data_IF_310903742038
#
_entry.id   IF_310903742038
#
_cell.length_a   1.000
_cell.length_b   1.000
_cell.length_c   1.000
_cell.angle_alpha   90.00
_cell.angle_beta   90.00
_cell.angle_gamma   90.00
#
_symmetry.space_group_name_H-M   'P 1'
#
loop_
_entity.id
_entity.type
_entity.pdbx_description
1 polymer ?
#
# COMPACT_ATOMS: atom_id res chain seq x y z
N UNK A 1 -69.11 1.93 2.67
CA UNK A 1 -68.92 2.46 1.78
C UNK A 1 -68.08 4.07 2.53
N UNK A 2 -67.04 4.09 2.39
CA UNK A 2 -65.62 3.60 1.30
C UNK A 2 -64.50 4.15 1.88
N UNK A 3 -63.65 3.33 2.01
CA UNK A 3 -62.34 2.80 1.18
C UNK A 3 -61.53 4.02 1.14
N UNK A 4 -60.14 3.76 1.95
CA UNK A 4 -58.99 3.58 1.25
C UNK A 4 -58.02 4.02 0.27
N UNK A 5 -56.75 3.45 0.64
CA UNK A 5 -55.16 3.90 -0.08
C UNK A 5 -55.13 5.13 0.15
N UNK A 6 -53.63 5.51 -0.20
CA UNK A 6 -52.48 4.59 -0.27
C UNK A 6 -51.13 5.41 0.27
N UNK A 7 -49.74 5.12 0.09
CA UNK A 7 -48.26 5.62 0.87
C UNK A 7 -48.01 6.21 -0.53
N UNK A 8 -46.77 7.26 0.21
CA UNK A 8 -45.54 6.87 -1.20
C UNK A 8 -44.55 8.16 -0.45
N UNK A 9 -43.58 7.48 0.12
CA UNK A 9 -42.52 8.22 0.56
C UNK A 9 -41.35 8.66 -0.54
N UNK A 10 -40.54 9.87 -0.79
CA UNK A 10 -39.77 10.17 -1.73
C UNK A 10 -39.47 11.76 -0.87
N UNK A 11 -38.16 11.82 -0.64
CA UNK A 11 -37.37 12.97 -0.64
C UNK A 11 -35.92 12.60 -0.23
N UNK A 12 -35.60 12.28 -1.12
CA UNK A 12 -33.96 12.33 -1.33
C UNK A 12 -33.42 14.54 -1.60
N UNK A 13 -32.74 14.53 -0.94
CA UNK A 13 -32.06 15.73 -0.43
C UNK A 13 -31.27 15.49 -1.54
N UNK A 14 -31.75 16.67 -2.85
CA UNK A 14 -30.62 17.13 -4.02
C UNK A 14 -29.88 17.91 -3.22
N UNK A 15 -28.57 18.24 -3.46
CA UNK A 15 -27.68 19.35 -2.95
C UNK A 15 -27.59 20.19 -3.93
N UNK A 16 -27.77 21.50 -3.61
CA UNK A 16 -28.32 22.77 -4.44
C UNK A 16 -27.02 23.00 -4.98
N UNK A 17 -26.86 22.97 -6.23
CA UNK A 17 -25.63 24.01 -6.99
C UNK A 17 -25.72 25.69 -6.93
N UNK A 18 -24.28 26.22 -6.51
CA UNK A 18 -24.46 27.15 -6.10
C UNK A 18 -23.32 27.82 -7.54
N UNK A 19 -23.62 28.65 -8.57
CA UNK A 19 -22.58 29.15 -9.44
C UNK A 19 -21.88 29.72 -8.95
N UNK A 20 -20.11 29.65 -8.97
CA UNK A 20 -19.22 31.08 -8.77
C UNK A 20 -18.58 31.45 -10.33
N UNK A 21 -19.04 32.40 -10.18
CA UNK A 21 -19.05 33.61 -11.57
C UNK A 21 -17.59 34.14 -11.47
N UNK A 22 -16.98 33.12 -12.53
CA UNK A 22 -15.69 33.67 -12.85
C UNK A 22 -15.63 34.79 -13.57
N UNK A 23 -14.47 36.11 -13.02
CA UNK A 23 -14.52 37.34 -13.88
C UNK A 23 -13.55 37.22 -14.61
N UNK A 24 -13.88 37.28 -16.30
CA UNK A 24 -12.76 37.10 -17.11
C UNK A 24 -11.81 38.14 -17.30
N UNK A 25 -10.70 37.85 -18.20
CA UNK A 25 -10.03 39.31 -18.65
C UNK A 25 -9.40 37.92 -20.21
N UNK A 26 -9.91 38.14 -21.47
CA UNK A 26 -9.20 37.02 -22.28
C UNK A 26 -8.38 37.38 -22.96
N UNK A 27 -7.99 36.34 -23.52
CA UNK A 27 -7.74 35.47 -24.93
C UNK A 27 -6.95 36.49 -25.93
N UNK A 28 -5.63 35.61 -26.49
CA UNK A 28 -5.38 35.63 -27.55
C UNK A 28 -3.91 36.66 -28.63
N UNK A 29 -2.87 35.87 -29.31
CA UNK A 29 -2.32 34.80 -29.69
C UNK A 29 -1.10 35.27 -30.12
N UNK A 30 -0.18 34.79 -30.60
CA UNK A 30 0.02 33.58 -31.99
C UNK A 30 1.40 32.86 -32.11
N UNK A 31 1.35 31.27 -31.59
CA UNK A 31 2.07 30.82 -33.05
C UNK A 31 3.83 30.14 -32.44
N UNK A 32 3.52 28.78 -33.05
CA UNK A 32 4.85 28.77 -33.54
C UNK A 32 5.10 26.48 -32.70
N UNK A 33 4.66 26.15 -33.56
CA UNK A 33 5.03 24.56 -33.47
C UNK A 33 6.47 24.01 -32.90
N UNK A 34 6.18 23.40 -31.84
CA UNK A 34 6.91 22.26 -30.92
C UNK A 34 6.68 21.19 -30.03
N UNK A 35 6.95 20.35 -30.69
CA UNK A 35 7.10 18.88 -30.01
C UNK A 35 6.22 18.42 -28.64
N UNK A 36 5.27 17.02 -29.22
CA UNK A 36 4.96 16.41 -28.35
C UNK A 36 5.94 15.73 -27.38
N UNK A 37 6.36 16.50 -26.03
CA UNK A 37 6.99 16.01 -24.81
C UNK A 37 5.54 16.12 -24.37
N UNK A 38 5.15 14.74 -23.11
CA UNK A 38 4.67 14.60 -22.50
C UNK A 38 5.27 14.70 -21.27
N UNK A 39 5.38 16.17 -20.91
CA UNK A 39 5.71 16.26 -19.40
C UNK A 39 4.21 16.10 -18.70
N UNK A 40 3.85 15.39 -17.61
CA UNK A 40 3.16 14.89 -17.14
C UNK A 40 3.39 16.35 -15.74
N UNK A 41 2.78 17.44 -16.04
CA UNK A 41 2.76 18.03 -15.35
C UNK A 41 2.22 18.26 -13.87
N UNK A 42 3.24 18.00 -13.17
CA UNK A 42 2.40 18.47 -11.64
C UNK A 42 1.82 19.98 -11.51
N UNK A 43 0.90 19.84 -11.44
CA UNK A 43 -0.04 21.11 -12.22
C UNK A 43 -1.41 21.58 -11.19
N UNK A 44 -1.96 21.14 -9.90
CA UNK A 44 -2.40 21.96 -8.79
C UNK A 44 -1.94 21.56 -7.82
N UNK A 45 -1.71 22.01 -6.57
CA UNK A 45 -1.07 21.85 -5.57
C UNK A 45 -1.69 20.47 -4.44
N UNK A 46 -1.62 19.75 -5.01
CA UNK A 46 -1.67 17.89 -4.53
C UNK A 46 -1.00 18.75 -3.48
N UNK A 47 -1.57 18.02 -2.32
CA UNK A 47 -0.82 18.20 -1.28
C UNK A 47 -0.70 16.85 -0.86
N UNK A 48 0.90 16.28 -0.80
CA UNK A 48 1.63 15.29 -0.49
C UNK A 48 1.29 15.15 1.17
N UNK A 49 1.02 13.51 1.69
CA UNK A 49 1.14 13.44 3.00
C UNK A 49 2.36 12.43 3.24
N UNK A 50 2.65 12.55 4.29
CA UNK A 50 3.47 11.51 5.04
C UNK A 50 2.46 10.65 6.51
N UNK A 51 2.66 9.62 5.70
CA UNK A 51 2.57 8.15 6.37
C UNK A 51 3.68 8.39 7.74
N UNK A 52 3.37 7.76 8.84
CA UNK A 52 3.96 7.26 10.08
C UNK A 52 3.57 6.44 10.96
N UNK A 53 4.06 5.35 11.04
CA UNK A 53 3.92 4.50 12.06
C UNK A 53 5.70 4.26 13.35
N UNK A 54 5.67 5.23 14.23
CA UNK A 54 6.56 4.95 14.70
C UNK A 54 7.66 5.77 14.28
N UNK A 55 8.77 5.30 14.25
CA UNK A 55 10.10 5.59 13.13
C UNK A 55 9.66 5.34 11.46
N UNK A 56 9.13 4.63 11.56
CA UNK A 56 8.71 4.63 9.86
C UNK A 56 7.61 5.33 9.22
N UNK A 57 8.23 5.53 8.05
CA UNK A 57 7.57 6.60 7.33
C UNK A 57 7.66 6.20 5.46
N UNK A 58 6.10 6.76 4.90
CA UNK A 58 6.34 6.92 3.90
C UNK A 58 5.44 8.54 3.28
N UNK A 59 5.80 8.29 2.18
CA UNK A 59 5.36 9.55 1.04
C UNK A 59 3.83 8.59 0.44
N UNK A 60 2.57 9.13 0.96
CA UNK A 60 1.80 9.33 0.05
C UNK A 60 1.12 10.23 -0.90
N UNK A 61 0.93 9.88 -1.79
CA UNK A 61 0.19 10.25 -2.87
C UNK A 61 -1.56 9.67 -2.43
N UNK A 62 -2.45 10.96 -2.55
CA UNK A 62 -3.68 10.64 -2.24
C UNK A 62 -4.63 9.49 -3.84
N UNK A 63 -5.49 9.24 -3.67
CA UNK A 63 -5.93 7.97 -4.96
C UNK A 63 -6.63 9.36 -5.21
N UNK A 64 -7.06 8.88 -6.50
CA UNK A 64 -8.27 10.00 -6.82
C UNK A 64 -8.67 8.98 -8.56
N UNK A 65 -9.88 9.36 -8.87
CA UNK A 65 -10.90 8.75 -9.98
C UNK A 65 -11.34 9.75 -10.62
N UNK A 66 -10.93 10.32 -12.17
CA UNK A 66 -11.74 11.44 -12.53
C UNK A 66 -11.86 12.43 -11.99
N UNK A 67 -13.09 12.93 -11.97
CA UNK A 67 -14.14 13.78 -11.27
C UNK A 67 -14.99 13.44 -10.31
N UNK A 68 -14.87 12.07 -9.83
CA UNK A 68 -15.86 11.36 -9.14
C UNK A 68 -15.64 11.86 -7.53
N UNK A 69 -16.56 11.93 -6.90
CA UNK A 69 -16.74 12.44 -5.40
C UNK A 69 -16.13 11.37 -4.71
N UNK A 70 -16.02 10.82 -3.35
CA UNK A 70 -16.02 9.95 -2.50
C UNK A 70 -16.92 9.55 -2.38
N UNK A 71 -17.99 9.74 -2.40
CA UNK A 71 -19.12 8.78 -2.34
C UNK A 71 -19.44 7.78 -3.56
N UNK A 72 -19.52 8.69 -4.73
CA UNK A 72 -19.46 7.94 -6.23
C UNK A 72 -18.41 7.36 -6.07
N UNK A 73 -17.18 7.11 -5.86
CA UNK A 73 -16.23 6.37 -5.66
C UNK A 73 -16.26 5.48 -4.56
N UNK A 74 -16.72 5.43 -3.33
CA UNK A 74 -17.04 4.02 -2.52
C UNK A 74 -18.20 3.25 -3.26
N UNK A 75 -19.24 4.24 -3.57
CA UNK A 75 -20.17 3.18 -4.08
C UNK A 75 -20.87 2.29 -3.33
N UNK A 76 -21.63 3.05 -1.69
CA UNK A 76 -22.15 1.98 -1.10
C UNK A 76 -23.39 1.05 -1.80
N UNK A 77 -23.56 -0.10 -1.73
CA UNK A 77 -24.56 -0.91 -2.01
C UNK A 77 -25.08 -1.48 -1.22
N UNK A 78 -26.56 -0.57 -0.77
CA UNK A 78 -27.08 -0.74 0.21
C UNK A 78 -28.19 -2.50 0.08
N UNK A 79 -27.83 -2.93 -0.61
CA UNK A 79 -28.51 -4.66 -1.06
C UNK A 79 -27.66 -5.25 -0.26
N UNK A 80 -26.71 -5.36 -0.85
CA UNK A 80 -25.47 -6.22 -0.12
C UNK A 80 -24.42 -5.53 0.72
N UNK A 81 -25.16 -4.42 1.54
CA UNK A 81 -24.25 -4.12 2.42
C UNK A 81 -22.92 -4.11 2.18
N UNK A 82 -22.39 -3.61 1.47
CA UNK A 82 -20.39 -3.54 0.81
C UNK A 82 -20.18 -2.41 -0.04
N UNK A 83 -18.95 -2.10 -0.10
CA UNK A 83 -18.74 -1.22 -1.22
C UNK A 83 -18.20 -1.37 -2.30
N UNK A 84 -18.62 -1.03 -3.49
CA UNK A 84 -18.31 -1.62 -5.06
C UNK A 84 -17.79 -0.57 -5.50
N UNK A 85 -16.23 -0.27 -4.97
CA UNK A 85 -15.69 1.32 -5.80
C UNK A 85 -15.75 1.17 -7.01
N UNK A 86 -15.76 2.27 -7.52
CA UNK A 86 -15.29 2.61 -8.91
C UNK A 86 -14.51 2.28 -9.79
N UNK A 87 -13.26 1.80 -9.30
CA UNK A 87 -11.93 0.77 -9.45
C UNK A 87 -11.57 -0.07 -8.08
N UNK A 88 -12.05 -1.32 -8.16
CA UNK A 88 -11.49 -2.33 -7.66
C UNK A 88 -10.22 -2.47 -6.89
N UNK A 89 -10.51 -1.98 -5.39
CA UNK A 89 -9.33 -2.15 -4.68
C UNK A 89 -9.81 -2.82 -2.88
N UNK A 90 -10.79 -3.61 -3.35
CA UNK A 90 -11.33 -4.20 -2.57
C UNK A 90 -10.86 -6.24 -2.53
N UNK A 91 -11.03 -6.43 -3.53
CA UNK A 91 -10.54 -7.73 -3.86
C UNK A 91 -9.21 -8.22 -3.58
N UNK A 92 -8.61 -9.46 -3.07
CA UNK A 92 -7.53 -10.06 -2.75
C UNK A 92 -7.70 -10.47 -1.36
N UNK A 93 -6.61 -10.33 -0.51
CA UNK A 93 -6.81 -11.01 0.74
C UNK A 93 -7.01 -10.26 1.70
N UNK A 94 -7.90 -11.04 2.89
CA UNK A 94 -8.74 -10.30 4.12
C UNK A 94 -7.67 -9.34 4.68
N UNK A 95 -8.16 -8.09 4.49
CA UNK A 95 -7.46 -6.71 5.07
C UNK A 95 -8.08 -5.75 5.06
N UNK A 96 -7.90 -5.16 6.24
CA UNK A 96 -8.03 -3.40 6.52
C UNK A 96 -7.45 -2.46 5.74
N UNK A 97 -8.08 -1.82 4.64
CA UNK A 97 -7.27 -0.66 3.57
C UNK A 97 -7.86 0.52 4.38
N UNK A 98 -6.81 1.52 4.02
CA UNK A 98 -6.97 2.60 4.59
C UNK A 98 -6.12 3.46 3.55
N UNK A 99 -6.74 4.69 3.15
CA UNK A 99 -6.15 5.43 1.59
C UNK A 99 -6.97 7.26 1.85
N UNK A 100 -6.13 7.57 1.42
CA UNK A 100 -6.18 8.92 1.00
C UNK A 100 -7.31 9.25 -0.10
N UNK A 101 -8.20 10.07 -0.28
CA UNK A 101 -8.73 10.09 -1.68
C UNK A 101 -8.71 11.51 -1.95
N UNK A 102 -8.37 12.10 -2.90
CA UNK A 102 -8.44 13.60 -3.33
C UNK A 102 -9.75 13.69 -4.50
N UNK A 103 -10.64 14.50 -3.82
CA UNK A 103 -11.66 14.54 -4.43
C UNK A 103 -12.51 15.85 -5.34
N UNK A 104 -13.38 16.45 -6.22
CA UNK A 104 -13.63 17.56 -6.34
C UNK A 104 -13.82 18.90 -5.41
N UNK A 105 -13.85 18.10 -4.49
CA UNK A 105 -14.51 19.36 -3.26
C UNK A 105 -13.31 19.54 -2.27
N UNK A 106 -12.22 18.30 -2.26
CA UNK A 106 -11.18 17.76 -1.05
C UNK A 106 -10.86 16.84 -1.05
N UNK A 107 -9.93 16.36 0.51
CA UNK A 107 -9.50 15.37 0.89
C UNK A 107 -10.32 14.91 1.37
N UNK A 108 -10.55 13.07 1.26
CA UNK A 108 -11.38 12.45 2.38
C UNK A 108 -10.45 11.20 2.73
N UNK A 109 -10.84 10.91 4.24
CA UNK A 109 -10.34 9.40 4.65
C UNK A 109 -10.66 8.29 4.84
N UNK A 110 -10.13 7.28 4.17
CA UNK A 110 -11.47 6.24 3.06
C UNK A 110 -10.77 4.87 4.28
N UNK A 111 -11.92 4.32 4.62
CA UNK A 111 -11.92 2.91 5.36
C UNK A 111 -12.19 1.83 4.63
N UNK A 112 -11.74 0.81 4.02
CA UNK A 112 -12.42 -0.56 3.38
C UNK A 112 -11.90 -1.58 3.82
N UNK A 113 -13.00 -2.48 4.75
CA UNK A 113 -12.50 -3.86 5.26
C UNK A 113 -12.85 -4.80 4.91
N UNK A 114 -12.71 -6.17 5.01
CA UNK A 114 -12.94 -7.20 4.41
C UNK A 114 -12.58 -7.41 3.18
N UNK A 115 -13.42 -8.48 2.50
CA UNK A 115 -12.97 -8.44 0.73
C UNK A 115 -14.17 -9.26 0.41
N UNK A 116 -14.76 -9.24 -1.03
CA UNK A 116 -15.33 -10.33 -1.51
C UNK A 116 -15.44 -11.24 -1.80
N UNK A 117 -13.72 -11.43 -1.59
CA UNK A 117 -12.96 -12.88 -2.45
C UNK A 117 -12.78 -13.78 -1.17
N UNK A 118 -13.27 -13.43 0.53
CA UNK A 118 -12.87 -13.93 1.10
C UNK A 118 -13.98 -14.96 2.28
N UNK A 119 -14.06 -16.21 2.70
CA UNK A 119 -15.02 -16.78 2.97
C UNK A 119 -15.32 -16.56 4.30
N UNK A 120 -14.29 -15.70 4.82
CA UNK A 120 -14.82 -15.10 6.05
C UNK A 120 -15.00 -13.92 6.25
N UNK A 121 -15.87 -13.45 7.83
CA UNK A 121 -15.68 -11.81 7.84
C UNK A 121 -15.11 -11.57 9.03
N UNK A 122 -15.01 -10.24 9.53
CA UNK A 122 -14.07 -9.89 10.54
C UNK A 122 -14.74 -8.22 11.49
N UNK A 123 -13.66 -7.92 12.33
CA UNK A 123 -13.74 -6.95 12.68
C UNK A 123 -13.28 -6.12 12.80
N UNK A 124 -13.05 -4.59 12.58
CA UNK A 124 -12.32 -3.32 12.45
C UNK A 124 -12.69 -2.61 13.67
N UNK A 125 -11.74 -2.74 14.95
CA UNK A 125 -12.40 -1.12 15.81
C UNK A 125 -11.25 -0.14 15.87
N UNK A 126 -11.30 0.97 14.98
CA UNK A 126 -10.36 1.82 15.36
C UNK A 126 -10.36 3.00 15.93
N UNK A 127 -9.73 3.64 16.45
CA UNK A 127 -9.90 4.89 17.18
C UNK A 127 -8.98 6.54 16.67
N UNK A 128 -9.87 7.18 16.62
CA UNK A 128 -9.27 8.56 15.80
C UNK A 128 -9.08 9.76 16.99
N UNK A 129 -8.10 10.48 16.50
CA UNK A 129 -7.82 11.87 16.68
C UNK A 129 -7.29 12.95 15.96
N UNK A 130 -7.07 14.20 15.54
CA UNK A 130 -7.16 15.09 14.37
C UNK A 130 -8.26 15.28 13.68
N UNK A 131 -9.28 14.65 13.71
CA UNK A 131 -10.36 14.78 12.90
C UNK A 131 -11.36 16.09 13.22
N UNK A 132 -11.70 17.12 12.56
CA UNK A 132 -12.32 18.57 12.66
C UNK A 132 -13.74 18.31 12.12
N UNK A 133 -14.91 18.22 13.37
CA UNK A 133 -16.35 19.20 13.04
C UNK A 133 -16.10 19.63 12.46
N UNK A 134 -15.63 21.21 12.40
CA UNK A 134 -15.78 22.22 11.68
C UNK A 134 -15.56 22.47 10.42
N UNK A 135 -14.48 21.36 10.06
CA UNK A 135 -14.17 20.81 8.68
C UNK A 135 -14.58 19.92 7.67
N UNK A 136 -14.64 19.12 8.14
CA UNK A 136 -15.14 17.65 7.98
C UNK A 136 -16.26 17.20 8.64
N UNK A 137 -17.11 15.86 7.19
CA UNK A 137 -17.86 14.85 8.24
C UNK A 137 -17.81 13.19 7.47
N UNK A 138 -18.31 12.49 7.52
CA UNK A 138 -18.56 11.10 7.20
C UNK A 138 -19.69 11.59 5.94
N UNK A 139 -18.67 11.54 4.91
CA UNK A 139 -19.43 11.35 3.62
C UNK A 139 -20.24 10.47 3.35
N UNK A 140 -19.44 9.11 3.54
CA UNK A 140 -20.04 7.53 3.90
C UNK A 140 -19.68 6.84 5.01
N UNK A 141 -20.88 6.27 5.19
CA UNK A 141 -20.95 5.42 7.24
C UNK A 141 -21.74 4.08 5.81
N UNK A 142 -20.59 3.26 5.29
CA UNK A 142 -21.15 1.99 5.68
C UNK A 142 -22.11 1.28 6.79
N UNK A 143 -23.44 1.39 7.09
CA UNK A 143 -24.36 0.70 7.40
C UNK A 143 -24.71 2.07 7.79
N UNK A 144 -26.34 2.22 8.01
CA UNK A 144 -27.05 3.48 7.91
C UNK A 144 -27.30 3.85 9.38
N UNK A 145 -27.40 4.99 10.06
CA UNK A 145 -27.41 4.86 11.20
C UNK A 145 -29.27 4.69 11.78
N UNK A 146 -29.10 3.60 12.99
CA UNK A 146 -30.22 2.95 13.54
C UNK A 146 -30.04 1.20 13.18
N UNK A 147 -29.30 0.67 12.58
CA UNK A 147 -29.21 -0.71 12.24
C UNK A 147 -27.73 -1.48 13.21
N UNK A 148 -27.01 -0.94 13.09
CA UNK A 148 -25.79 -0.84 14.24
C UNK A 148 -25.32 0.48 14.93
N UNK A 149 -24.92 0.25 16.39
CA UNK A 149 -24.38 1.30 16.82
C UNK A 149 -23.21 1.77 17.04
N UNK A 150 -22.47 1.55 15.92
CA UNK A 150 -21.14 1.25 15.45
C UNK A 150 -20.36 2.54 15.21
N UNK A 151 -21.18 3.59 15.15
CA UNK A 151 -20.11 4.88 15.48
C UNK A 151 -21.23 6.19 16.75
N UNK A 152 -20.25 6.15 18.05
CA UNK A 152 -20.54 6.33 19.46
C UNK A 152 -21.08 8.08 18.58
N UNK A 153 -22.02 8.50 19.31
CA UNK A 153 -22.76 9.97 19.38
C UNK A 153 -21.63 11.06 19.12
N UNK A 154 -22.01 11.97 18.98
CA UNK A 154 -21.05 13.32 18.53
C UNK A 154 -20.70 14.46 20.13
N UNK A 155 -21.09 13.26 21.32
CA UNK A 155 -20.55 14.24 22.33
C UNK A 155 -19.34 13.33 22.89
N UNK A 156 -19.13 12.12 22.52
CA UNK A 156 -17.55 11.71 22.29
C UNK A 156 -16.70 12.21 20.89
N UNK A 157 -17.74 11.79 19.79
CA UNK A 157 -16.89 12.12 18.92
C UNK A 157 -16.60 11.47 17.71
N UNK A 158 -17.20 10.38 17.27
CA UNK A 158 -16.64 9.57 15.79
C UNK A 158 -15.41 9.12 15.90
N UNK A 159 -14.59 9.21 17.33
CA UNK A 159 -13.39 9.15 17.70
C UNK A 159 -13.65 7.84 17.69
N UNK A 160 -13.95 6.54 17.87
CA UNK A 160 -14.01 5.59 17.72
C UNK A 160 -15.24 5.13 16.88
N UNK A 161 -14.70 4.03 15.43
CA UNK A 161 -15.56 3.52 15.05
C UNK A 161 -15.40 1.78 14.99
N UNK A 162 -16.53 1.02 15.25
CA UNK A 162 -16.48 -0.60 14.78
C UNK A 162 -16.97 -1.04 13.66
N UNK A 163 -16.55 -1.69 12.53
CA UNK A 163 -17.17 -2.26 11.52
C UNK A 163 -16.87 -3.57 11.70
N UNK A 164 -18.17 -4.67 11.09
CA UNK A 164 -18.52 -5.84 10.73
C UNK A 164 -18.73 -6.10 9.84
N UNK A 165 -17.86 -6.96 9.37
CA UNK A 165 -18.27 -7.85 8.07
C UNK A 165 -18.49 -9.13 7.80
N UNK A 166 -19.38 -9.66 7.26
CA UNK A 166 -19.78 -11.03 6.89
C UNK A 166 -18.91 -11.90 5.82
N UNK A 167 -18.54 -13.05 5.46
CA UNK A 167 -17.90 -13.55 4.44
C UNK A 167 -18.45 -12.81 3.51
N UNK A 168 -17.42 -12.74 2.49
CA UNK A 168 -17.68 -12.03 0.68
C UNK A 168 -18.23 -10.98 1.00
N UNK A 169 -18.04 -9.97 1.99
CA UNK A 169 -18.61 -8.76 1.99
C UNK A 169 -17.77 -7.55 2.24
N UNK A 170 -17.40 -6.60 2.20
CA UNK A 170 -16.93 -5.42 2.74
C UNK A 170 -17.89 -4.41 3.55
N UNK A 171 -16.85 -3.64 4.56
CA UNK A 171 -17.56 -2.58 5.01
C UNK A 171 -16.89 -1.15 5.77
N UNK A 172 -16.81 -0.16 5.79
CA UNK A 172 -16.04 1.09 6.03
C UNK A 172 -16.81 2.20 5.98
N UNK A 173 -15.89 3.41 5.34
CA UNK A 173 -16.93 4.53 5.43
C UNK A 173 -15.44 5.63 4.57
N UNK A 174 -15.94 6.72 4.87
CA UNK A 174 -15.27 8.28 4.29
C UNK A 174 -15.68 9.26 5.09
N UNK A 175 -14.46 9.89 5.78
CA UNK A 175 -14.57 10.61 6.53
C UNK A 175 -13.82 11.99 5.32
N UNK A 176 -14.47 13.22 4.77
CA UNK A 176 -14.36 14.34 3.91
C UNK A 176 -13.82 15.10 4.99
N UNK A 177 -13.14 16.44 4.26
CA UNK A 177 -12.72 17.36 5.12
C UNK A 177 -10.97 17.36 5.43
N UNK A 178 -10.11 16.30 5.88
CA UNK A 178 -8.97 16.22 6.11
C UNK A 178 -7.36 16.58 6.27
N UNK A 179 -7.84 17.58 4.90
CA UNK A 179 -6.79 18.29 4.59
C UNK A 179 -6.15 19.74 5.45
N UNK A 180 -7.83 20.28 6.40
CA UNK A 180 -7.04 21.03 7.59
C UNK A 180 -6.92 20.65 8.53
N UNK A 181 -6.28 19.32 8.54
CA UNK A 181 -5.92 18.28 9.89
C UNK A 181 -4.56 18.57 9.97
N UNK A 182 -4.09 19.42 11.15
CA UNK A 182 -2.41 19.16 11.43
C UNK A 182 -1.53 18.08 11.53
N UNK A 183 -2.46 16.74 11.96
CA UNK A 183 -1.84 15.12 11.83
C UNK A 183 -3.22 14.41 12.59
N UNK A 184 -3.62 13.77 11.87
CA UNK A 184 -5.11 12.62 11.83
C UNK A 184 -4.00 11.36 12.85
N UNK A 185 -4.47 10.91 13.89
CA UNK A 185 -3.78 9.60 14.30
C UNK A 185 -4.97 8.13 14.47
N UNK A 186 -4.80 7.10 13.63
CA UNK A 186 -4.98 6.05 13.63
C UNK A 186 -4.82 5.07 14.43
N UNK A 187 -5.67 4.64 15.17
CA UNK A 187 -5.28 3.35 16.14
C UNK A 187 -6.30 2.41 16.54
N UNK A 188 -5.48 1.44 15.85
CA UNK A 188 -6.17 0.17 16.22
C UNK A 188 -6.53 -0.48 17.04
N UNK A 189 -7.65 -0.81 17.62
CA UNK A 189 -7.92 -1.41 18.90
C UNK A 189 -8.55 -2.79 18.82
N UNK A 190 -9.05 -3.24 17.53
CA UNK A 190 -9.36 -4.87 17.27
C UNK A 190 -9.03 -4.32 15.80
N UNK A 191 -8.44 -5.74 15.09
CA UNK A 191 -8.35 -6.04 13.73
C UNK A 191 -8.37 -7.43 14.15
N UNK A 192 -9.68 -7.81 13.45
CA UNK A 192 -9.83 -9.38 13.31
C UNK A 192 -10.56 -9.92 11.92
N UNK A 193 -10.05 -11.27 11.62
CA UNK A 193 -10.06 -11.81 9.82
C UNK A 193 -9.88 -10.72 9.19
N UNK A 194 -8.68 -10.22 9.36
CA UNK A 194 -7.51 -9.80 8.41
C UNK A 194 -6.27 -9.78 8.19
N UNK A 195 -6.09 -10.22 7.35
CA UNK A 195 -4.03 -10.74 7.14
C UNK A 195 -3.13 -9.58 7.33
N UNK A 196 -4.02 -8.52 6.98
CA UNK A 196 -2.75 -7.34 7.16
C UNK A 196 -3.77 -5.83 7.27
N UNK A 197 -2.96 -4.79 7.69
CA UNK A 197 -3.43 -3.70 8.04
C UNK A 197 -3.35 -2.66 7.20
N UNK A 198 -3.14 -2.20 5.85
CA UNK A 198 -2.56 -1.94 5.04
C UNK A 198 -3.15 -0.91 4.21
N UNK A 199 -2.04 0.07 3.99
CA UNK A 199 -2.10 1.87 3.18
C UNK A 199 -2.08 1.82 1.99
N UNK A 200 -3.08 2.26 0.89
CA UNK A 200 -2.87 2.13 -0.35
C UNK A 200 -2.48 3.64 -0.40
N UNK A 201 -2.07 3.89 -1.63
CA UNK A 201 -1.51 5.28 -2.36
C UNK A 201 -1.28 5.30 -3.76
N UNK A 202 -0.91 6.33 -4.34
CA UNK A 202 -0.90 6.25 -6.14
C UNK A 202 -2.50 5.95 -6.63
N UNK A 203 -2.21 5.27 -8.14
CA UNK A 203 -3.58 5.59 -8.85
C UNK A 203 -4.03 4.43 -8.18
N UNK A 204 -5.60 4.49 -8.25
CA UNK A 204 -5.90 3.35 -7.90
C UNK A 204 -6.29 2.10 -8.88
N UNK A 205 -5.75 2.11 -9.87
CA UNK A 205 -5.90 1.34 -11.10
C UNK A 205 -4.56 0.25 -10.74
N UNK A 206 -3.64 0.78 -10.33
CA UNK A 206 -2.38 0.27 -9.79
C UNK A 206 -1.52 0.74 -8.59
N UNK A 207 -2.04 0.55 -7.04
CA UNK A 207 -2.01 1.24 -6.33
C UNK A 207 -0.34 0.57 -5.43
N UNK A 208 0.43 1.72 -4.93
CA UNK A 208 1.00 1.16 -3.66
C UNK A 208 0.79 0.81 -2.53
N UNK A 209 1.10 -0.21 -1.93
CA UNK A 209 0.65 -0.71 -0.74
C UNK A 209 1.68 -0.65 0.06
N UNK A 210 1.42 -0.34 1.57
CA UNK A 210 2.15 -0.24 3.21
C UNK A 210 1.67 -1.20 3.91
N UNK A 211 2.02 -2.54 3.94
CA UNK A 211 1.67 -2.81 5.29
C UNK A 211 1.74 -2.46 6.56
N UNK A 212 0.93 -2.00 7.41
CA UNK A 212 1.52 -1.57 8.85
C UNK A 212 1.07 -2.83 10.32
N UNK A 213 1.56 -2.43 11.47
CA UNK A 213 1.58 -2.99 12.24
C UNK A 213 0.36 -2.96 13.05
N UNK A 214 -0.41 -4.01 13.35
CA UNK A 214 -1.67 -4.14 13.57
C UNK A 214 -2.10 -3.49 14.84
N UNK A 215 -1.52 -3.49 15.79
CA UNK A 215 -1.01 -2.72 17.36
C UNK A 215 -0.69 -1.38 17.87
N UNK A 216 0.36 -1.08 16.43
CA UNK A 216 0.97 0.29 16.66
C UNK A 216 0.17 1.37 15.58
N UNK A 217 -0.09 2.89 16.77
CA UNK A 217 -0.57 3.55 15.92
C UNK A 217 -0.27 3.92 14.25
N UNK A 218 -1.15 4.78 13.79
CA UNK A 218 -0.62 5.16 12.73
C UNK A 218 -0.81 6.96 12.26
N UNK A 219 0.30 7.69 11.65
CA UNK A 219 0.22 9.09 11.97
C UNK A 219 -0.26 9.36 10.24
N UNK A 220 -1.06 10.44 9.89
CA UNK A 220 -1.04 10.89 8.45
C UNK A 220 -1.19 12.54 9.27
N UNK A 221 -0.14 12.92 8.00
CA UNK A 221 0.31 14.82 7.99
C UNK A 221 0.65 14.89 7.02
N UNK A 222 0.51 16.73 6.50
CA UNK A 222 0.60 17.04 5.18
C UNK A 222 2.33 17.04 5.29
N UNK A 223 2.75 16.63 3.95
CA UNK A 223 4.05 16.82 3.86
C UNK A 223 5.00 17.82 4.30
N UNK A 224 4.14 19.38 3.72
CA UNK A 224 4.78 20.73 4.10
C UNK A 224 6.40 20.82 3.87
N UNK A 225 7.18 20.14 2.55
CA UNK A 225 8.28 20.09 1.51
C UNK A 225 8.79 18.83 2.29
N UNK A 226 8.62 17.94 3.18
CA UNK A 226 9.52 17.08 3.81
C UNK A 226 9.26 15.68 2.96
N UNK A 227 10.55 15.21 3.06
CA UNK A 227 10.07 14.16 1.90
C UNK A 227 10.55 12.69 2.60
N UNK A 228 10.32 11.58 1.84
CA UNK A 228 10.60 10.28 1.96
C UNK A 228 11.52 9.42 1.04
N UNK A 229 12.73 9.47 1.53
CA UNK A 229 13.80 8.35 0.59
C UNK A 229 13.73 6.98 0.85
N UNK A 230 14.41 5.82 -0.46
CA UNK A 230 15.21 5.24 0.10
C UNK A 230 16.61 5.07 0.05
N UNK A 231 17.08 3.79 1.61
CA UNK A 231 18.50 3.66 1.36
C UNK A 231 18.69 2.52 0.70
N UNK A 232 19.59 2.22 0.43
CA UNK A 232 20.19 0.83 0.16
C UNK A 232 21.00 0.35 1.40
N UNK A 233 20.51 -0.96 2.17
CA UNK A 233 20.83 -0.83 3.06
C UNK A 233 21.56 -2.85 2.62
N UNK A 234 22.31 -3.04 3.35
CA UNK A 234 23.06 -4.72 3.51
C UNK A 234 23.24 -4.93 5.12
N UNK A 235 22.36 -5.78 5.60
CA UNK A 235 22.48 -6.11 7.27
C UNK A 235 23.14 -7.19 7.27
N UNK A 236 24.66 -7.06 8.02
CA UNK A 236 25.66 -8.49 7.75
C UNK A 236 26.25 -8.80 6.59
N UNK A 237 26.96 -7.79 6.24
CA UNK A 237 27.66 -8.28 4.60
C UNK A 237 28.37 -8.59 4.29
N UNK A 238 29.01 -9.27 5.57
CA UNK A 238 30.40 -10.45 6.21
C UNK A 238 30.17 -11.96 5.98
N UNK A 239 28.25 -12.06 6.16
CA UNK A 239 27.79 -13.24 6.57
C UNK A 239 26.92 -13.65 5.18
N UNK A 240 26.65 -14.73 4.74
CA UNK A 240 25.99 -15.67 3.56
C UNK A 240 25.65 -16.92 4.05
N UNK A 241 24.42 -16.86 4.85
CA UNK A 241 23.25 -16.35 4.42
C UNK A 241 23.08 -14.99 5.66
N UNK A 242 22.34 -13.90 6.08
CA UNK A 242 22.99 -12.92 7.33
C UNK A 242 22.40 -13.93 8.22
N UNK A 243 22.57 -14.52 8.45
CA UNK A 243 22.33 -15.38 9.99
C UNK A 243 22.82 -14.69 11.43
N UNK A 244 22.32 -14.45 11.82
CA UNK A 244 22.60 -14.11 13.20
C UNK A 244 22.03 -15.07 14.67
N UNK A 245 22.45 -15.11 16.08
CA UNK A 245 21.41 -15.63 16.86
C UNK A 245 20.98 -14.38 18.02
N UNK A 246 19.70 -14.23 17.96
CA UNK A 246 18.88 -13.02 18.27
C UNK A 246 19.41 -12.64 20.07
N UNK A 247 19.50 -14.01 20.61
CA UNK A 247 20.10 -13.66 21.71
C UNK A 247 21.74 -14.04 22.13
N UNK A 248 22.41 -13.32 20.95
CA UNK A 248 23.91 -13.21 21.48
C UNK A 248 24.03 -11.62 21.74
N UNK A 249 25.06 -11.40 22.39
CA UNK A 249 25.62 -10.02 22.92
C UNK A 249 26.73 -9.70 21.73
N UNK A 250 26.98 -10.07 20.28
CA UNK A 250 27.51 -10.09 19.43
C UNK A 250 27.21 -8.59 19.16
N UNK A 251 28.47 -8.08 17.83
CA UNK A 251 28.00 -7.00 17.30
C UNK A 251 27.56 -6.87 15.90
N UNK A 252 26.56 -6.54 15.60
CA UNK A 252 25.50 -6.76 14.47
C UNK A 252 26.16 -5.39 13.40
N UNK A 253 26.58 -5.63 11.65
CA UNK A 253 27.18 -4.48 11.02
C UNK A 253 25.80 -4.11 9.81
N UNK A 254 25.13 -2.99 9.92
CA UNK A 254 24.69 -2.76 9.23
C UNK A 254 25.31 -1.60 8.01
N UNK A 255 25.24 -1.38 6.58
CA UNK A 255 26.15 -0.90 5.66
C UNK A 255 24.86 0.03 4.44
N UNK A 256 25.33 1.57 4.72
CA UNK A 256 24.51 1.77 3.71
C UNK A 256 25.27 1.91 2.49
N UNK A 257 24.80 1.48 1.35
CA UNK A 257 25.49 1.81 0.07
C UNK A 257 25.09 2.93 -0.39
N UNK A 258 25.92 2.71 -1.63
CA UNK A 258 25.50 3.96 -2.94
C UNK A 258 23.94 3.38 -3.43
N UNK A 259 23.03 4.32 -3.76
CA UNK A 259 21.67 4.00 -4.62
C UNK A 259 22.52 3.16 -5.72
N UNK A 260 21.25 1.90 -5.86
CA UNK A 260 21.31 1.18 -6.69
C UNK A 260 21.75 1.66 -8.57
N UNK A 261 22.97 1.06 -9.11
CA UNK A 261 22.67 1.55 -10.72
C UNK A 261 21.39 1.74 -11.74
N UNK A 262 21.91 3.01 -11.74
CA UNK A 262 20.36 3.55 -12.91
C UNK A 262 19.74 3.77 -12.04
N UNK A 263 19.06 4.12 -10.45
CA UNK A 263 18.03 4.37 -9.88
C UNK A 263 18.17 6.05 -9.79
N UNK A 264 16.88 6.40 -9.54
CA UNK A 264 16.83 7.92 -9.98
C UNK A 264 17.40 8.17 -8.13
N UNK A 265 18.46 9.46 -8.01
CA UNK A 265 19.01 10.14 -7.05
C UNK A 265 18.04 11.10 -6.37
N UNK A 266 17.12 11.18 -6.73
CA UNK A 266 15.92 11.85 -6.20
C UNK A 266 15.45 11.15 -5.08
N UNK A 267 15.26 9.61 -5.27
CA UNK A 267 14.65 8.98 -4.47
C UNK A 267 15.28 7.91 -3.57
N UNK A 268 16.51 8.04 -3.65
CA UNK A 268 17.30 7.92 -2.48
C UNK A 268 18.46 8.54 -1.97
N UNK A 269 18.97 7.78 -0.93
CA UNK A 269 20.12 9.09 0.22
C UNK A 269 21.51 7.96 -0.49
N UNK A 270 22.80 9.14 -0.33
CA UNK A 270 23.81 8.66 -0.31
C UNK A 270 24.33 8.31 0.86
N UNK A 271 25.24 7.27 0.98
CA UNK A 271 26.03 7.07 2.17
C UNK A 271 26.38 9.01 2.60
N UNK A 272 27.01 9.61 2.16
CA UNK A 272 27.39 10.75 2.19
C UNK A 272 26.51 11.69 3.10
N UNK A 273 24.58 11.29 3.08
CA UNK A 273 23.69 12.40 3.18
C UNK A 273 23.62 12.02 4.44
N UNK A 274 23.82 10.59 5.07
CA UNK A 274 23.63 10.10 6.57
C UNK A 274 24.44 10.42 7.64
N UNK A 275 24.27 11.18 8.57
CA UNK A 275 24.83 11.97 9.46
C UNK A 275 24.62 10.94 10.52
N UNK A 276 25.27 9.58 11.31
CA UNK A 276 24.50 9.27 12.86
C UNK A 276 25.00 10.08 13.54
N UNK A 277 25.84 10.96 13.49
CA UNK A 277 26.43 12.19 14.57
C UNK A 277 25.71 13.34 14.87
N UNK A 278 25.08 13.98 13.63
CA UNK A 278 24.15 15.19 13.67
C UNK A 278 22.44 14.48 13.91
N UNK A 279 22.37 13.36 12.71
CA UNK A 279 20.76 12.78 12.72
C UNK A 279 20.32 11.89 13.56
N UNK A 280 19.37 11.46 13.95
CA UNK A 280 18.45 9.91 14.48
C UNK A 280 18.80 8.99 13.33
N UNK A 281 19.50 7.83 13.78
CA UNK A 281 19.87 6.45 12.75
C UNK A 281 19.30 5.53 13.74
N UNK A 282 18.09 5.26 12.65
CA UNK A 282 17.58 3.52 14.46
C UNK A 282 17.56 2.49 13.25
N UNK A 283 17.99 1.59 13.45
CA UNK A 283 18.12 0.00 13.55
C UNK A 283 16.73 -0.72 14.04
N UNK A 284 16.23 -1.53 13.49
CA UNK A 284 15.57 -2.74 14.22
C UNK A 284 14.32 -3.85 13.33
N UNK A 285 13.62 -4.30 14.08
CA UNK A 285 12.52 -4.82 12.77
C UNK A 285 11.14 -3.92 13.32
N UNK A 286 10.36 -4.63 11.92
CA UNK A 286 9.38 -3.06 11.40
C UNK A 286 8.41 -2.85 13.16
N UNK A 287 7.81 -4.02 13.90
CA UNK A 287 7.18 -3.63 14.96
C UNK A 287 8.08 -3.01 16.19
N UNK A 288 9.43 -3.10 16.01
CA UNK A 288 9.67 -2.46 17.10
C UNK A 288 10.06 -1.30 16.76
N UNK A 289 10.77 -0.58 15.64
CA UNK A 289 10.53 0.92 14.77
C UNK A 289 8.59 1.49 14.96
N UNK A 290 7.86 0.91 14.61
CA UNK A 290 6.38 1.21 14.30
C UNK A 290 5.88 1.57 16.23
N UNK A 291 7.15 0.83 17.22
CA UNK A 291 6.47 1.17 18.82
C UNK A 291 7.12 2.68 18.90
N UNK A 292 7.71 3.50 18.17
CA UNK A 292 9.14 4.08 18.27
C UNK A 292 10.20 3.43 19.41
N UNK A 293 10.85 2.93 19.20
CA UNK A 293 11.62 2.23 19.36
C UNK A 293 13.03 1.98 18.48
N UNK A 294 14.08 1.78 18.69
CA UNK A 294 15.13 1.83 17.68
C UNK A 294 16.51 1.32 17.95
N UNK A 295 17.59 0.84 17.70
CA UNK A 295 18.77 0.49 17.88
C UNK A 295 19.50 1.55 17.64
N UNK A 296 19.66 2.74 18.50
CA UNK A 296 21.41 3.72 17.84
C UNK A 296 22.62 2.87 17.73
N UNK A 297 23.39 3.26 16.27
CA UNK A 297 24.94 2.88 16.29
C UNK A 297 25.68 3.08 17.48
N UNK A 298 26.24 2.27 17.81
CA UNK A 298 27.23 1.96 18.71
C UNK A 298 28.41 2.94 17.91
N UNK A 299 28.89 2.70 16.74
CA UNK A 299 29.87 2.91 16.14
C UNK A 299 29.57 2.87 14.72
N UNK A 300 30.11 4.07 13.98
CA UNK A 300 29.80 4.29 12.96
C UNK A 300 31.18 4.67 11.76
N UNK A 301 31.43 4.15 10.87
CA UNK A 301 32.65 4.79 10.29
C UNK A 301 32.24 4.52 8.57
N UNK A 302 33.26 4.94 7.90
CA UNK A 302 33.31 5.10 5.94
C UNK A 302 34.15 4.51 5.63
N UNK A 303 34.21 3.52 4.72
CA UNK A 303 34.78 2.60 4.09
C UNK A 303 34.58 2.28 2.33
N UNK A 304 35.42 2.85 1.15
CA UNK A 304 35.19 2.47 0.14
C UNK A 304 33.67 3.36 -0.46
N UNK A 305 33.73 4.46 0.18
CA UNK A 305 32.35 5.05 -0.40
C UNK A 305 30.95 4.71 0.93
N UNK A 306 30.78 4.06 1.43
CA UNK A 306 29.94 3.32 1.90
C UNK A 306 29.95 3.96 3.44
N UNK A 307 28.59 3.85 4.44
CA UNK A 307 28.95 4.21 5.70
C UNK A 307 28.46 2.58 5.97
N UNK A 308 29.07 2.36 7.39
CA UNK A 308 29.10 1.00 8.37
C UNK A 308 28.46 1.75 9.50
N UNK A 309 27.57 0.97 10.18
CA UNK A 309 26.87 1.46 11.31
C UNK A 309 27.05 0.15 11.97
N UNK A 310 27.54 0.24 13.63
CA UNK A 310 27.59 -1.55 14.13
C UNK A 310 26.42 -0.99 15.41
N UNK A 311 26.03 -2.06 15.40
CA UNK A 311 24.92 -1.91 16.64
C UNK A 311 24.91 -3.49 17.51
N UNK A 312 24.45 -3.36 18.53
CA UNK A 312 24.43 -4.19 19.32
C UNK A 312 23.19 -5.43 18.79
N UNK A 313 23.36 -6.64 18.85
CA UNK A 313 22.32 -7.51 17.82
C UNK A 313 21.33 -7.55 19.48
N UNK A 314 21.65 -7.97 20.71
CA UNK A 314 19.87 -7.72 21.54
C UNK A 314 19.22 -6.22 21.12
N UNK A 315 20.28 -5.60 20.95
CA UNK A 315 19.32 -4.13 20.75
C UNK A 315 18.25 -3.72 19.76
N UNK A 316 18.75 -4.61 18.91
CA UNK A 316 17.63 -4.72 17.54
C UNK A 316 16.53 -4.88 17.82
N UNK A 317 16.72 -6.14 18.98
CA UNK A 317 14.86 -6.46 19.29
C UNK A 317 14.32 -7.26 18.00
N UNK A 318 15.00 -7.74 17.33
CA UNK A 318 14.69 -9.29 16.30
C UNK A 318 14.15 -10.38 17.08
N UNK A 319 12.73 -11.00 16.70
CA UNK A 319 12.48 -12.32 16.93
C UNK A 319 12.69 -12.91 15.56
N UNK A 320 12.52 -14.62 16.15
CA UNK A 320 12.92 -15.97 15.22
C UNK A 320 11.99 -15.38 14.22
N UNK A 321 10.58 -14.68 14.25
CA UNK A 321 9.65 -14.34 13.12
C UNK A 321 9.92 -12.87 12.39
N UNK A 322 10.99 -12.25 12.21
CA UNK A 322 11.66 -11.20 12.24
C UNK A 322 12.43 -11.67 10.72
N UNK A 323 11.77 -11.47 9.33
CA UNK A 323 12.42 -11.86 8.13
C UNK A 323 13.07 -10.80 7.63
N UNK A 324 13.03 -9.62 8.25
CA UNK A 324 13.88 -8.04 7.98
C UNK A 324 13.99 -6.84 8.81
N UNK A 325 15.34 -6.59 8.56
CA UNK A 325 15.92 -5.41 9.43
C UNK A 325 15.14 -4.25 8.79
N UNK A 326 14.92 -3.35 9.37
CA UNK A 326 14.68 -1.83 8.71
C UNK A 326 15.91 -1.01 9.69
N UNK A 327 16.59 0.00 8.83
CA UNK A 327 16.94 1.39 8.82
C UNK A 327 16.38 2.35 8.47
N UNK A 328 16.36 3.20 9.37
CA UNK A 328 15.35 4.54 9.31
C UNK A 328 15.97 5.71 9.91
N UNK A 329 16.15 6.57 9.08
CA UNK A 329 17.02 8.23 9.92
C UNK A 329 15.98 9.23 9.52
N UNK A 330 17.40 9.98 9.50
CA UNK A 330 16.80 11.82 8.94
C UNK A 330 18.42 12.31 8.10
N UNK A 331 18.00 12.62 7.41
CA UNK A 331 19.11 13.37 6.34
C UNK A 331 18.67 15.16 6.60
N UNK A 332 19.08 15.92 7.06
CA UNK A 332 18.74 17.11 7.09
C UNK A 332 17.55 17.66 8.13
N UNK A 333 16.86 18.82 7.72
CA UNK A 333 15.97 18.88 8.51
C UNK A 333 14.56 18.55 7.77
N UNK A 334 14.41 18.23 6.83
CA UNK A 334 13.15 17.54 6.13
C UNK A 334 13.35 16.52 5.59
N UNK A 335 14.15 15.66 5.52
CA UNK A 335 14.33 14.56 4.58
C UNK A 335 14.40 13.35 5.49
N UNK A 336 13.24 12.30 5.42
CA UNK A 336 13.80 11.14 6.17
C UNK A 336 14.20 9.95 5.20
N UNK A 337 14.60 8.50 6.01
CA UNK A 337 15.13 7.86 4.63
C UNK A 337 14.49 6.65 5.36
N UNK A 338 14.12 5.75 4.42
CA UNK A 338 14.29 4.07 5.38
C UNK A 338 14.96 3.32 3.61
N UNK A 339 15.53 2.12 5.00
CA UNK A 339 16.01 0.79 3.95
C UNK A 339 15.70 -0.03 4.40
N UNK A 340 15.71 -1.55 4.21
CA UNK A 340 15.80 -3.15 4.35
C UNK A 340 16.30 -3.75 4.27
N UNK A 341 16.58 -4.89 4.29
CA UNK A 341 17.39 -5.79 3.89
C UNK A 341 16.96 -7.44 5.03
N UNK A 342 16.84 -8.60 4.38
CA UNK A 342 16.67 -9.64 4.69
C UNK A 342 17.92 -10.19 5.87
N UNK A 343 17.25 -10.44 7.01
CA UNK A 343 17.66 -11.45 8.27
C UNK A 343 17.07 -12.30 8.63
N UNK A 344 18.41 -13.57 9.11
CA UNK A 344 17.63 -14.51 9.18
C UNK A 344 18.21 -15.15 11.05
N UNK A 345 17.45 -14.66 11.94
CA UNK A 345 17.91 -15.01 13.38
C UNK A 345 17.36 -16.51 13.61
N UNK A 346 18.48 -17.15 13.94
CA UNK A 346 19.11 -18.40 14.75
C UNK A 346 18.66 -19.82 14.12
N UNK A 347 19.43 -19.90 12.86
CA UNK A 347 19.54 -21.27 11.88
C UNK A 347 17.98 -21.57 11.06
N UNK A 348 16.74 -21.12 11.78
CA UNK A 348 15.70 -21.30 11.04
C UNK A 348 15.30 -20.68 9.69
N UNK A 349 14.72 -21.56 8.93
CA UNK A 349 14.10 -20.67 7.88
C UNK A 349 12.56 -20.20 8.48
N UNK A 350 13.33 -18.87 8.67
CA UNK A 350 11.78 -17.72 9.43
C UNK A 350 11.37 -17.14 7.96
N UNK A 351 12.28 -17.19 6.45
CA UNK A 351 11.51 -16.84 5.45
C UNK A 351 10.72 -17.67 4.91
N UNK A 352 10.30 -18.51 5.60
CA UNK A 352 8.83 -19.45 4.63
C UNK A 352 8.17 -18.86 5.04
N UNK A 353 7.90 -17.26 6.22
CA UNK A 353 6.89 -16.01 6.10
C UNK A 353 7.79 -14.96 5.70
N UNK A 354 7.49 -14.86 4.26
CA UNK A 354 7.66 -13.95 3.84
C UNK A 354 6.32 -13.25 3.45
N UNK A 355 6.03 -12.14 3.48
CA UNK A 355 4.93 -11.39 3.09
C UNK A 355 5.91 -11.13 1.72
N UNK A 356 5.38 -11.53 0.66
CA UNK A 356 6.57 -11.41 -0.36
C UNK A 356 6.63 -10.03 -1.01
N UNK A 357 8.05 -9.89 -0.95
CA UNK A 357 8.37 -8.11 -1.79
C UNK A 357 7.28 -8.38 -3.19
N UNK A 358 6.84 -9.48 -3.65
CA UNK A 358 6.36 -9.59 -4.75
C UNK A 358 4.67 -9.92 -4.60
N UNK A 359 4.06 -8.27 -4.13
CA UNK A 359 2.44 -8.58 -4.39
C UNK A 359 2.16 -8.60 -5.68
N UNK A 360 0.94 -9.26 -5.90
CA UNK A 360 -0.28 -9.38 -6.41
C UNK A 360 -1.22 -8.00 -6.55
N UNK A 361 -0.63 -6.82 -7.42
CA UNK A 361 -1.28 -5.45 -7.78
C UNK A 361 -2.63 -5.27 -8.29
N UNK A 362 -2.80 -5.82 -9.20
CA UNK A 362 -3.76 -5.90 -10.73
C UNK A 362 -4.07 -7.41 -11.33
N UNK A 363 -5.25 -7.70 -11.76
CA UNK A 363 -5.22 -9.00 -12.45
C UNK A 363 -6.45 -8.01 -13.52
N UNK A 364 -6.74 -8.89 -14.73
CA UNK A 364 -7.86 -9.33 -15.61
C UNK A 364 -8.15 -10.23 -15.50
N UNK A 365 -8.91 -11.22 -15.20
CA UNK A 365 -9.32 -12.52 -15.45
C UNK A 365 -10.63 -12.81 -16.16
N UNK A 366 -11.15 -11.99 -16.20
CA UNK A 366 -12.39 -12.15 -17.04
C UNK A 366 -12.67 -10.69 -18.07
N UNK A 367 -11.56 -10.94 -19.48
CA UNK A 367 -11.62 -9.77 -19.81
C UNK A 367 -12.51 -10.01 -20.89
N UNK A 368 -13.51 -8.60 -21.03
CA UNK A 368 -14.53 -8.14 -21.84
C UNK A 368 -14.40 -9.33 -23.20
N UNK A 369 -15.42 -10.25 -23.11
CA UNK A 369 -15.56 -11.51 -24.28
C UNK A 369 -15.37 -12.52 -23.80
N UNK A 370 -15.15 -13.06 -25.00
CA UNK A 370 -14.87 -14.56 -23.91
C UNK A 370 -12.95 -14.53 -24.22
N UNK A 371 -13.20 -14.98 -23.55
CA UNK A 371 -11.58 -15.12 -23.11
C UNK A 371 -10.88 -15.89 -24.06
N UNK A 372 -11.06 -16.82 -24.67
CA UNK A 372 -10.24 -17.15 -25.70
C UNK A 372 -9.99 -16.82 -27.32
N UNK A 373 -10.78 -15.39 -26.89
CA UNK A 373 -10.97 -14.43 -27.90
C UNK A 373 -9.74 -13.17 -27.84
N UNK A 374 -9.92 -12.96 -26.34
CA UNK A 374 -8.93 -12.04 -25.61
C UNK A 374 -7.78 -12.48 -24.71
N UNK A 375 -7.30 -13.48 -24.77
CA UNK A 375 -6.47 -14.05 -23.80
C UNK A 375 -5.12 -12.96 -23.83
N UNK A 376 -4.78 -12.00 -24.35
CA UNK A 376 -3.99 -11.21 -24.35
C UNK A 376 -4.06 -10.25 -23.35
N UNK A 377 -5.06 -9.81 -23.06
CA UNK A 377 -5.90 -8.82 -22.16
C UNK A 377 -5.97 -9.99 -20.88
N UNK A 378 -6.20 -10.75 -20.69
CA UNK A 378 -6.48 -11.98 -19.73
C UNK A 378 -4.71 -11.95 -18.43
N UNK A 379 -4.76 -11.67 -17.63
CA UNK A 379 -3.06 -11.38 -16.86
C UNK A 379 -3.17 -11.13 -15.32
N UNK A 380 -1.81 -11.64 -15.14
CA UNK A 380 -1.77 -11.12 -13.27
C UNK A 380 -0.60 -9.71 -13.05
N UNK A 381 -0.45 -9.33 -12.63
CA UNK A 381 0.13 -8.07 -11.98
C UNK A 381 1.13 -8.56 -11.11
N UNK A 382 1.83 -7.95 -10.95
CA UNK A 382 3.02 -8.73 -9.52
C UNK A 382 4.13 -7.39 -9.62
N UNK A 383 3.84 -6.69 -8.21
CA UNK A 383 5.02 -5.20 -8.35
C UNK A 383 5.97 -5.97 -6.50
N UNK A 384 7.06 -5.78 -7.03
CA UNK A 384 8.18 -5.62 -6.00
C UNK A 384 8.01 -4.26 -4.85
N UNK A 385 7.39 -4.71 -3.80
CA UNK A 385 6.84 -4.09 -2.40
C UNK A 385 8.41 -3.53 -1.64
N UNK A 386 9.24 -3.99 -2.15
CA UNK A 386 10.30 -4.11 -1.62
C UNK A 386 11.40 -2.46 -1.87
N UNK A 387 12.10 -2.18 -1.32
CA UNK A 387 13.01 -1.56 -1.50
C UNK A 387 14.45 -1.95 -2.46
N UNK A 388 14.29 -3.08 -2.38
CA UNK A 388 15.48 -3.63 -3.54
C UNK A 388 15.41 -4.29 -4.63
N UNK A 389 16.47 -4.36 -5.46
CA UNK A 389 15.93 -4.99 -6.44
C UNK A 389 15.55 -6.44 -6.39
N UNK A 390 14.67 -6.95 -7.07
CA UNK A 390 14.33 -8.60 -6.97
C UNK A 390 14.70 -9.12 -8.13
N UNK A 391 16.12 -10.15 -7.59
CA UNK A 391 16.28 -11.17 -8.52
C UNK A 391 15.37 -12.47 -8.62
N UNK A 392 14.31 -12.59 -9.57
CA UNK A 392 13.66 -13.64 -9.63
C UNK A 392 13.70 -14.69 -10.99
N UNK A 393 15.62 -14.96 -11.21
CA UNK A 393 15.63 -15.84 -11.85
C UNK A 393 15.64 -17.18 -11.13
N UNK A 394 14.76 -17.94 -12.07
CA UNK A 394 14.56 -19.61 -11.73
C UNK A 394 13.28 -19.67 -10.96
N UNK A 395 12.57 -18.05 -10.92
CA UNK A 395 11.33 -18.23 -10.38
C UNK A 395 10.07 -18.50 -11.49
N UNK A 396 9.28 -19.41 -10.86
CA UNK A 396 7.93 -19.96 -11.79
C UNK A 396 6.83 -19.58 -10.96
N UNK A 397 5.83 -19.02 -11.91
CA UNK A 397 4.58 -18.86 -11.17
C UNK A 397 3.27 -20.05 -12.17
N UNK A 398 2.84 -20.44 -11.34
CA UNK A 398 1.88 -21.33 -11.35
C UNK A 398 0.64 -20.87 -10.63
N UNK A 399 -0.41 -21.27 -11.67
CA UNK A 399 -1.84 -21.62 -10.98
C UNK A 399 -2.60 -22.68 -10.13
N UNK A 400 -3.75 -23.18 -9.50
CA UNK A 400 -3.76 -23.83 -8.91
C UNK A 400 -3.99 -25.31 -9.90
N UNK A 401 -4.12 -25.22 -11.36
CA UNK A 401 -4.17 -26.56 -12.04
C UNK A 401 -2.96 -26.82 -12.42
N UNK A 402 -1.95 -26.09 -12.16
CA UNK A 402 -0.54 -26.77 -12.58
C UNK A 402 0.08 -26.25 -13.83
N UNK A 403 -0.65 -25.11 -14.48
CA UNK A 403 -0.10 -24.30 -15.43
C UNK A 403 1.38 -23.45 -14.56
N UNK A 404 2.58 -23.90 -15.53
CA UNK A 404 3.73 -23.27 -14.95
C UNK A 404 4.22 -22.28 -15.83
N UNK A 405 4.12 -21.24 -15.61
CA UNK A 405 5.69 -20.01 -16.20
C UNK A 405 6.64 -19.66 -15.74
N UNK A 406 7.79 -20.01 -16.54
CA UNK A 406 9.12 -20.08 -15.81
C UNK A 406 9.37 -18.55 -16.29
N UNK A 407 9.97 -17.96 -15.06
CA UNK A 407 10.67 -16.27 -15.20
C UNK A 407 12.04 -16.75 -16.23
N UNK A 408 12.20 -15.72 -16.98
CA UNK A 408 13.34 -15.76 -17.79
C UNK A 408 14.80 -15.92 -17.42
N UNK A 409 15.88 -16.27 -17.49
CA UNK A 409 16.56 -15.96 -16.77
C UNK A 409 17.90 -14.68 -16.65
N UNK A 410 18.28 -14.08 -15.65
CA UNK A 410 18.62 -13.06 -15.39
C UNK A 410 17.55 -12.14 -15.22
N UNK A 411 15.58 -12.13 -14.73
CA UNK A 411 14.57 -11.84 -14.63
C UNK A 411 15.47 -10.61 -13.17
N UNK A 412 15.08 -9.57 -13.36
CA UNK A 412 14.79 -8.56 -12.55
C UNK A 412 14.02 -7.80 -12.54
N UNK A 413 13.21 -7.76 -11.06
CA UNK A 413 11.73 -6.58 -11.26
C UNK A 413 12.50 -5.99 -10.46
N UNK A 414 12.90 -4.43 -10.49
CA UNK A 414 13.06 -3.35 -9.80
C UNK A 414 12.50 -2.89 -8.52
N UNK A 415 12.97 -2.26 -7.75
CA UNK A 415 12.43 -2.20 -6.03
C UNK A 415 11.21 -0.92 -6.43
N UNK A 416 9.86 -1.74 -6.45
CA UNK A 416 8.73 -0.57 -6.64
C UNK A 416 8.24 -0.97 -8.20
N UNK A 417 8.76 -1.61 -8.76
CA UNK A 417 8.34 -1.64 -10.31
C UNK A 417 7.43 -3.12 -10.84
N UNK A 418 6.37 -3.04 -11.31
CA UNK A 418 5.28 -3.92 -12.02
C UNK A 418 5.35 -4.29 -13.04
N UNK A 419 5.50 -5.85 -13.23
CA UNK A 419 5.43 -6.94 -14.52
C UNK A 419 4.11 -7.58 -14.21
N UNK A 420 3.53 -7.83 -15.42
CA UNK A 420 2.38 -8.17 -16.32
C UNK A 420 2.73 -9.23 -16.64
N UNK A 421 2.05 -10.69 -16.18
CA UNK A 421 2.08 -11.61 -17.08
C UNK A 421 0.58 -12.34 -17.67
N UNK A 422 0.88 -12.10 -18.96
CA UNK A 422 -0.28 -12.29 -20.32
C UNK A 422 -0.37 -14.14 -20.45
N UNK A 423 -1.64 -14.18 -20.50
CA UNK A 423 -1.88 -15.45 -20.71
C UNK A 423 -1.87 -15.80 -22.66
N UNK A 424 -1.89 -15.05 -23.28
CA UNK A 424 -1.87 -14.90 -24.63
C UNK A 424 -0.76 -14.89 -25.34
N UNK A 425 -0.62 -14.65 -26.51
CA UNK A 425 0.34 -13.99 -27.49
C UNK A 425 0.67 -12.73 -27.42
N UNK A 426 1.99 -12.63 -26.84
CA UNK A 426 2.33 -10.92 -27.38
C UNK A 426 3.94 -10.93 -27.44
N UNK A 427 4.38 -9.58 -27.47
CA UNK A 427 5.48 -8.92 -27.44
C UNK A 427 6.20 -8.57 -25.81
N UNK A 428 7.45 -9.51 -26.06
CA UNK A 428 7.90 -9.09 -24.07
C UNK A 428 7.98 -8.14 -24.23
N UNK A 429 8.43 -7.23 -23.01
CA UNK A 429 8.96 -6.00 -22.83
C UNK A 429 9.24 -5.83 -21.12
N UNK A 430 9.75 -5.01 -20.85
CA UNK A 430 10.07 -4.82 -19.33
C UNK A 430 8.83 -4.68 -18.37
N UNK A 431 7.71 -4.41 -18.81
CA UNK A 431 6.29 -4.30 -18.12
C UNK A 431 5.52 -5.63 -18.66
N UNK A 432 5.91 -5.62 -19.52
CA UNK A 432 4.48 -7.55 -19.69
C UNK A 432 5.84 -9.11 -20.55
N UNK A 433 4.82 -9.73 -20.01
CA UNK A 433 5.58 -10.96 -20.42
C UNK A 433 4.32 -11.51 -20.79
N UNK A 434 4.81 -12.86 -21.84
CA UNK A 434 3.12 -13.44 -22.07
C UNK A 434 4.19 -15.28 -22.47
N UNK A 435 2.54 -15.69 -21.93
CA UNK A 435 3.28 -17.21 -21.76
C UNK A 435 2.80 -17.79 -23.34
N UNK A 436 2.50 -17.28 -24.36
CA UNK A 436 2.03 -17.55 -25.41
C UNK A 436 0.64 -18.81 -25.40
N UNK A 437 -0.35 -18.77 -24.93
CA UNK A 437 -1.19 -20.24 -24.45
C UNK A 437 -2.44 -19.40 -25.48
N UNK A 438 -2.91 -21.12 -25.64
CA UNK A 438 -3.96 -20.45 -26.91
C UNK A 438 -5.82 -20.81 -25.66
N UNK A 439 -5.42 -21.34 -24.43
CA UNK A 439 -6.75 -21.40 -23.69
C UNK A 439 -5.93 -20.36 -22.28
N UNK A 440 -7.71 -20.35 -21.37
CA UNK A 440 -7.44 -19.35 -20.65
C UNK A 440 -6.33 -20.40 -19.75
N UNK A 441 -6.10 -19.50 -18.80
CA UNK A 441 -5.62 -20.22 -17.36
C UNK A 441 -5.71 -19.89 -16.12
N UNK A 442 -6.13 -18.21 -15.98
CA UNK A 442 -6.59 -17.96 -14.66
C UNK A 442 -8.74 -17.77 -14.64
N UNK A 443 -8.57 -18.78 -13.68
CA UNK A 443 -9.75 -18.91 -13.66
C UNK A 443 -10.82 -18.00 -13.36
N UNK A 444 -11.88 -17.32 -13.99
CA UNK A 444 -12.82 -16.72 -13.80
C UNK A 444 -13.75 -16.30 -12.49
N UNK A 445 -14.02 -17.99 -11.98
CA UNK A 445 -15.03 -18.38 -10.96
C UNK A 445 -13.62 -18.75 -10.10
N UNK A 446 -12.32 -18.26 -9.75
CA UNK A 446 -11.33 -18.03 -9.19
C UNK A 446 -10.31 -19.34 -9.24
N UNK A 447 -9.59 -18.83 -8.32
CA UNK A 447 -7.94 -19.30 -8.52
C UNK A 447 -7.35 -19.02 -7.54
N UNK A 448 -6.13 -19.82 -7.69
CA UNK A 448 -4.86 -19.49 -6.79
C UNK A 448 -4.04 -18.86 -7.64
N UNK A 449 -2.63 -17.91 -7.64
CA UNK A 449 -1.91 -17.90 -8.50
C UNK A 449 -0.02 -18.01 -7.55
N UNK A 450 0.07 -19.17 -7.70
CA UNK A 450 1.67 -19.11 -6.46
C UNK A 450 2.93 -18.61 -7.58
N UNK A 451 3.84 -18.04 -6.87
CA UNK A 451 5.05 -17.57 -7.33
C UNK A 451 5.95 -18.54 -6.66
N UNK A 452 6.41 -19.67 -6.94
CA UNK A 452 7.68 -20.53 -6.27
C UNK A 452 9.16 -19.48 -6.72
N UNK A 453 9.89 -19.93 -5.99
CA UNK A 453 11.34 -19.21 -6.15
C UNK A 453 12.19 -20.56 -6.87
N UNK A 454 13.56 -20.05 -7.33
CA UNK A 454 14.48 -21.03 -7.81
C UNK A 454 14.76 -22.54 -7.10
N UNK A 455 14.48 -22.40 -5.29
CA UNK A 455 14.10 -23.75 -4.88
C UNK A 455 12.82 -24.00 -4.50
N UNK A 456 12.11 -24.04 -5.64
CA UNK A 456 10.66 -24.48 -5.79
C UNK A 456 9.67 -23.96 -4.37
N UNK A 457 10.64 -22.96 -3.70
CA UNK A 457 9.20 -22.66 -2.45
C UNK A 457 8.68 -21.57 -2.28
N UNK A 458 7.55 -21.51 -2.16
CA UNK A 458 6.59 -20.39 -1.98
C UNK A 458 6.75 -19.01 -2.03
N UNK A 459 7.25 -18.37 -2.58
CA UNK A 459 7.55 -16.97 -2.07
C UNK A 459 6.44 -15.91 -2.24
N UNK A 460 5.20 -16.30 -2.96
CA UNK A 460 3.76 -15.59 -2.61
C UNK A 460 2.61 -16.66 -3.12
N UNK A 461 1.82 -16.21 -2.31
CA UNK A 461 0.28 -17.32 -2.74
C UNK A 461 -0.92 -16.32 -2.67
N UNK A 462 -2.05 -16.06 -3.55
CA UNK A 462 -2.34 -15.41 -3.82
C UNK A 462 -3.76 -16.42 -4.57
N UNK A 463 -4.92 -16.42 -3.48
CA UNK A 463 -5.72 -16.59 -3.84
C UNK A 463 -7.01 -15.83 -4.50
N UNK A 464 -7.79 -15.77 -5.07
CA UNK A 464 -8.93 -14.91 -5.49
C UNK A 464 -10.37 -15.76 -6.11
N UNK A 465 -11.30 -15.56 -5.71
CA UNK A 465 -12.59 -16.11 -5.38
C UNK A 465 -12.97 -17.06 -6.35
N UNK A 466 -12.62 -18.47 -5.62
CA UNK A 466 -13.48 -19.86 -5.95
C UNK A 466 -15.00 -19.65 -5.64
N UNK A 467 -16.08 -19.36 -6.61
CA UNK A 467 -17.26 -19.45 -5.93
C UNK A 467 -18.31 -20.83 -5.84
#
# INVERSE_FOLDING_TARGET
MTEDSDATADDASSLSRREFALGGVGVLALGGAGAYLSTSGRGSSESMYVLQQGYLRWEVDPLSHEDATVEEFYDYQTRSASASPAVDVTSGPAASRVFLYAGPVGTSLVFLHGSPDVDHGGTAFLTFSGLSRSAGEWAVRDDPMGTDDDFEKWEGGNAKVKWQWDANTTDGGAFWGVEDAQTITITPKTLQGVDAWRFLTGDPGNTTAFDLSTEKPAKLKPADGRSVKRANVDIMPDEDPNEFDPYATSTLTVVVKKPPEGADASEWVAPSDVDPGNYSVYFGSKDYLAGQNGASPQKHFRQDGDLYLQYKTKSAQFSLDSAYGYLVGKTGSNTWFRGRDTVRPGGFDNTEREPSQLVVTDMNVDPEGGDREHLASEYVEFTNDGDDPLDMTGYTVVDAEGWEFHLPDGFTLEAGASVRLHTGEGQWNEDDLYWGLDTPVWGNDGDTIRVLDAEDEAVLEYGYPRT
#
